data_IF_071012254483
#
_entry.id   IF_071012254483
#
_cell.length_a   1.000
_cell.length_b   1.000
_cell.length_c   1.000
_cell.angle_alpha   90.00
_cell.angle_beta   90.00
_cell.angle_gamma   90.00
#
_symmetry.space_group_name_H-M   'P 1'
#
loop_
_entity.id
_entity.type
_entity.pdbx_description
1 polymer ?
#
# COMPACT_ATOMS: atom_id res chain seq x y z
N UNK A 1 -2.21 -47.19 15.76
CA UNK A 1 -1.16 -46.77 16.59
C UNK A 1 -2.11 -45.61 17.43
N UNK A 2 -2.18 -45.70 18.75
CA UNK A 2 -3.00 -43.83 19.52
C UNK A 2 -1.80 -43.30 19.26
N UNK A 3 -1.91 -42.16 18.70
CA UNK A 3 -1.21 -40.74 19.27
C UNK A 3 -0.84 -40.95 20.56
N UNK A 4 0.21 -40.62 21.10
CA UNK A 4 0.87 -40.23 23.13
C UNK A 4 -0.06 -38.89 22.75
N UNK A 5 -0.95 -38.98 23.80
CA UNK A 5 -1.10 -37.73 24.04
C UNK A 5 -0.05 -36.82 24.95
N UNK A 6 0.46 -36.03 24.20
CA UNK A 6 1.57 -34.74 24.37
C UNK A 6 0.83 -34.32 25.86
N UNK A 7 2.18 -34.51 26.91
CA UNK A 7 1.69 -33.59 28.32
C UNK A 7 1.63 -31.81 27.75
N UNK A 8 0.79 -31.21 28.54
CA UNK A 8 0.58 -29.54 28.49
C UNK A 8 2.30 -29.51 28.15
N UNK A 9 3.02 -30.00 29.00
CA UNK A 9 4.72 -29.03 28.82
C UNK A 9 5.39 -29.71 27.23
N UNK A 10 5.13 -30.60 26.80
CA UNK A 10 5.80 -31.53 25.75
C UNK A 10 4.82 -30.26 24.35
N UNK A 11 3.49 -30.36 24.48
CA UNK A 11 2.76 -29.35 23.38
C UNK A 11 3.10 -28.02 23.55
N UNK A 12 3.40 -27.59 24.64
CA UNK A 12 3.96 -26.06 24.84
C UNK A 12 5.62 -25.72 23.86
N UNK A 13 6.26 -27.11 24.26
CA UNK A 13 7.80 -26.80 23.91
C UNK A 13 7.59 -27.09 21.88
N UNK A 14 6.87 -27.77 21.47
CA UNK A 14 6.55 -28.18 20.27
C UNK A 14 6.16 -27.07 20.08
N UNK A 15 5.09 -25.87 20.35
CA UNK A 15 4.36 -24.74 19.86
C UNK A 15 5.86 -24.23 20.15
N UNK A 16 6.67 -23.94 20.38
CA UNK A 16 8.11 -23.06 20.78
C UNK A 16 8.61 -23.21 19.45
N UNK A 17 8.98 -24.50 19.21
CA UNK A 17 9.76 -24.80 18.06
C UNK A 17 9.19 -24.52 16.71
N UNK A 18 7.79 -24.82 16.92
CA UNK A 18 7.26 -24.29 15.64
C UNK A 18 7.20 -22.29 15.47
N UNK A 19 7.13 -21.71 16.26
CA UNK A 19 6.95 -20.46 16.48
C UNK A 19 8.26 -20.00 16.19
N UNK A 20 9.45 -20.71 16.89
CA UNK A 20 10.66 -20.28 16.44
C UNK A 20 10.95 -20.62 14.60
N UNK A 21 10.62 -22.10 14.01
CA UNK A 21 10.80 -22.37 12.91
C UNK A 21 9.63 -21.29 11.84
N UNK A 22 8.68 -21.03 11.99
CA UNK A 22 7.99 -20.03 10.94
C UNK A 22 8.49 -18.68 11.40
N UNK A 23 9.63 -17.87 12.05
CA UNK A 23 10.09 -16.57 12.81
C UNK A 23 11.19 -17.08 11.84
N UNK A 24 11.48 -17.96 11.65
CA UNK A 24 12.90 -18.45 10.83
C UNK A 24 12.37 -17.97 9.43
N UNK A 25 11.30 -19.20 8.74
CA UNK A 25 11.11 -18.81 7.30
C UNK A 25 10.38 -17.47 6.99
N UNK A 26 9.94 -16.50 8.12
CA UNK A 26 9.43 -15.25 7.84
C UNK A 26 10.98 -14.48 7.80
N UNK A 27 11.92 -14.88 8.50
CA UNK A 27 13.33 -14.06 8.19
C UNK A 27 13.58 -14.26 6.64
N UNK A 28 14.10 -15.58 6.05
CA UNK A 28 14.16 -16.18 4.84
C UNK A 28 13.79 -15.11 3.98
N UNK A 29 12.03 -14.92 3.63
CA UNK A 29 11.58 -14.06 2.65
C UNK A 29 11.65 -12.63 2.54
N UNK A 30 12.56 -12.27 3.67
CA UNK A 30 12.79 -10.58 3.35
C UNK A 30 14.07 -10.73 3.77
N UNK A 31 14.38 -9.47 2.84
CA UNK A 31 15.61 -8.81 2.74
C UNK A 31 16.05 -8.16 3.93
N UNK A 32 16.94 -7.94 4.00
CA UNK A 32 17.68 -6.69 5.21
C UNK A 32 18.25 -5.69 4.89
N UNK A 33 17.70 -4.68 5.27
CA UNK A 33 17.86 -3.15 5.51
C UNK A 33 19.12 -2.51 6.38
N UNK A 34 20.20 -2.28 6.30
CA UNK A 34 21.20 -1.95 7.37
C UNK A 34 20.58 -0.40 7.19
N UNK A 35 20.91 0.70 7.94
CA UNK A 35 20.55 1.99 8.72
C UNK A 35 21.21 2.13 9.75
N UNK A 36 22.09 3.72 9.53
CA UNK A 36 22.82 4.25 10.10
C UNK A 36 22.24 5.35 10.43
N UNK A 37 22.05 5.67 11.68
CA UNK A 37 21.02 6.66 12.03
C UNK A 37 22.11 7.29 13.58
N UNK A 38 21.78 8.70 13.87
CA UNK A 38 22.77 9.52 14.92
C UNK A 38 22.14 9.08 15.99
N UNK A 39 22.64 9.37 16.92
CA UNK A 39 22.84 9.34 18.12
C UNK A 39 21.07 10.32 18.72
N UNK A 40 20.74 11.37 17.91
CA UNK A 40 20.11 11.91 18.55
C UNK A 40 18.28 11.02 17.57
N UNK A 41 18.12 10.39 16.77
CA UNK A 41 16.82 10.04 16.22
C UNK A 41 16.86 8.86 16.72
N UNK A 42 18.22 8.01 16.90
CA UNK A 42 18.63 6.70 17.27
C UNK A 42 17.76 6.96 19.21
N UNK A 43 18.16 8.31 20.01
CA UNK A 43 17.29 8.32 21.17
C UNK A 43 15.57 8.53 21.63
N UNK A 44 15.67 9.10 20.43
CA UNK A 44 14.27 9.35 20.01
C UNK A 44 13.38 8.30 19.40
N UNK A 45 13.65 7.66 19.08
CA UNK A 45 13.19 6.11 18.20
C UNK A 45 13.14 5.19 19.19
N UNK A 46 14.11 5.28 20.64
CA UNK A 46 13.79 4.48 21.88
C UNK A 46 13.07 5.02 22.48
N UNK A 47 13.03 6.16 22.94
CA UNK A 47 11.94 6.54 23.65
C UNK A 47 10.44 6.13 23.29
N UNK A 48 9.98 6.17 22.11
CA UNK A 48 8.91 5.88 20.93
C UNK A 48 8.69 4.37 21.21
N UNK A 49 9.61 4.03 20.84
CA UNK A 49 9.74 2.71 21.04
C UNK A 49 9.05 1.96 22.66
N UNK A 50 9.81 2.62 23.89
CA UNK A 50 9.24 2.28 24.87
C UNK A 50 8.24 2.49 25.43
N UNK A 51 7.54 3.63 24.81
CA UNK A 51 6.38 3.75 24.67
C UNK A 51 5.07 3.26 24.36
N UNK A 52 5.27 2.79 23.10
CA UNK A 52 4.84 1.58 22.72
C UNK A 52 5.05 0.14 22.86
N UNK A 53 5.96 -0.22 23.54
CA UNK A 53 6.16 -1.53 24.13
C UNK A 53 6.48 -2.47 22.54
N UNK A 54 7.34 -2.13 21.65
CA UNK A 54 7.83 -2.31 20.16
C UNK A 54 8.98 -2.39 20.17
N UNK A 55 9.86 -2.85 19.59
CA UNK A 55 11.05 -3.13 19.26
C UNK A 55 11.23 -1.86 18.24
N UNK A 56 12.57 -1.54 18.03
CA UNK A 56 13.09 -0.17 17.62
C UNK A 56 13.33 -0.62 15.95
N UNK A 57 12.96 -1.66 15.86
CA UNK A 57 13.09 -2.21 14.43
C UNK A 57 12.03 -2.18 13.61
N UNK A 58 11.10 -2.98 14.79
CA UNK A 58 9.20 -2.78 14.16
C UNK A 58 8.89 -1.90 14.16
N UNK A 59 9.49 -0.42 15.02
CA UNK A 59 8.92 0.44 15.00
C UNK A 59 9.07 1.58 13.68
N UNK A 60 10.49 1.47 13.46
CA UNK A 60 11.04 1.66 12.42
C UNK A 60 10.58 0.85 11.15
N UNK A 61 9.82 -0.41 11.18
CA UNK A 61 9.23 -0.53 9.69
C UNK A 61 8.35 0.10 9.36
N UNK A 62 7.09 0.07 10.65
CA UNK A 62 6.29 0.91 10.49
C UNK A 62 5.63 2.29 10.28
N UNK A 63 7.10 3.09 10.79
CA UNK A 63 7.32 4.55 10.39
C UNK A 63 7.90 4.54 8.81
N UNK A 64 8.83 4.01 8.36
CA UNK A 64 9.23 4.29 7.36
C UNK A 64 7.81 3.32 5.83
N UNK A 65 7.31 2.25 6.19
CA UNK A 65 5.83 2.02 5.83
C UNK A 65 5.25 3.59 5.10
N UNK A 66 4.41 3.99 6.71
CA UNK A 66 3.88 5.02 6.36
C UNK A 66 4.25 6.44 5.50
N UNK A 67 5.72 6.42 5.95
CA UNK A 67 6.25 7.41 5.30
C UNK A 67 6.22 7.64 3.56
N UNK A 68 6.84 6.30 3.19
CA UNK A 68 6.79 6.07 1.85
C UNK A 68 5.16 6.34 1.50
N UNK A 69 4.20 6.15 1.97
CA UNK A 69 2.73 6.27 1.58
C UNK A 69 2.71 7.96 1.69
N UNK A 70 2.91 8.23 2.68
CA UNK A 70 3.02 9.84 2.77
C UNK A 70 4.27 10.68 1.72
N UNK A 71 4.92 10.13 1.36
CA UNK A 71 5.66 10.81 0.14
C UNK A 71 5.13 10.37 -1.22
N UNK A 72 4.40 9.80 -1.44
CA UNK A 72 3.43 8.56 -2.31
C UNK A 72 2.78 9.89 -2.65
N UNK A 73 2.16 10.52 -1.75
CA UNK A 73 0.59 11.39 -1.58
C UNK A 73 1.48 12.96 -1.74
N UNK A 74 2.43 13.33 -1.41
CA UNK A 74 2.85 14.12 -1.92
C UNK A 74 3.18 14.72 -3.39
N UNK A 75 3.60 13.53 -4.25
CA UNK A 75 3.88 13.63 -5.59
C UNK A 75 2.41 14.08 -6.27
N UNK A 76 2.84 15.02 -7.63
CA UNK A 76 1.81 15.16 -8.82
C UNK A 76 1.00 14.03 -9.53
N UNK A 77 -0.33 13.87 -9.39
CA UNK A 77 -1.23 12.75 -10.06
C UNK A 77 -0.19 11.83 -11.20
N UNK A 78 0.26 12.59 -12.08
CA UNK A 78 1.33 12.14 -13.55
C UNK A 78 2.25 11.30 -12.90
N UNK A 79 3.09 11.95 -11.94
CA UNK A 79 4.32 11.27 -11.79
C UNK A 79 3.78 10.40 -10.74
N UNK A 80 3.38 10.61 -9.93
CA UNK A 80 2.41 9.57 -8.53
C UNK A 80 2.16 8.18 -9.03
N UNK A 81 1.12 8.15 -10.33
CA UNK A 81 1.04 6.99 -10.89
C UNK A 81 1.98 6.34 -11.84
N UNK A 82 2.92 6.90 -12.19
CA UNK A 82 4.18 6.18 -12.91
C UNK A 82 4.92 5.35 -12.21
N UNK A 83 5.33 6.41 -10.93
CA UNK A 83 6.24 5.49 -9.71
C UNK A 83 5.49 4.61 -8.88
N UNK A 84 4.75 4.48 -9.06
CA UNK A 84 3.48 3.59 -8.35
C UNK A 84 3.69 2.15 -8.95
N UNK A 85 3.48 2.10 -10.64
CA UNK A 85 3.80 1.09 -11.07
C UNK A 85 5.00 0.64 -11.46
N UNK A 86 6.44 1.45 -11.57
CA UNK A 86 7.42 1.29 -11.17
C UNK A 86 7.59 0.68 -10.35
N UNK A 87 7.28 1.28 -9.13
CA UNK A 87 7.40 0.31 -7.39
C UNK A 87 7.24 -0.94 -7.95
N UNK A 88 5.70 -1.44 -7.99
CA UNK A 88 5.36 -2.79 -8.02
C UNK A 88 6.21 -3.55 -9.19
N UNK A 89 6.54 -3.11 -10.07
CA UNK A 89 7.46 -3.80 -11.28
C UNK A 89 8.51 -4.11 -10.43
N UNK A 90 8.84 -3.35 -9.68
CA UNK A 90 10.54 -3.53 -9.16
C UNK A 90 10.14 -4.57 -7.75
N UNK A 91 9.40 -4.18 -7.26
CA UNK A 91 9.18 -5.06 -6.05
C UNK A 91 8.81 -6.92 -6.29
N UNK A 92 7.89 -7.00 -7.40
CA UNK A 92 7.94 -8.21 -8.48
C UNK A 92 9.46 -9.07 -8.59
N UNK A 93 10.14 -7.92 -9.24
CA UNK A 93 11.97 -8.51 -9.33
C UNK A 93 12.62 -8.36 -8.14
N UNK A 94 12.50 -7.64 -6.88
CA UNK A 94 12.95 -7.68 -5.78
C UNK A 94 12.63 -9.32 -5.12
N UNK A 95 11.24 -9.79 -4.98
CA UNK A 95 10.92 -10.92 -4.19
C UNK A 95 11.73 -12.02 -5.18
N UNK A 96 11.65 -11.93 -6.45
CA UNK A 96 12.52 -13.37 -6.89
C UNK A 96 13.73 -13.33 -6.21
N UNK A 97 14.56 -11.62 -7.03
CA UNK A 97 15.61 -12.07 -5.96
C UNK A 97 16.26 -12.24 -4.81
N UNK A 98 14.77 -11.85 -3.74
CA UNK A 98 15.56 -12.74 -2.32
C UNK A 98 14.93 -13.57 -1.58
N UNK A 99 13.86 -14.38 -2.81
CA UNK A 99 13.76 -16.66 -3.04
C UNK A 99 15.49 -16.59 -3.16
N UNK A 100 15.91 -16.02 -4.68
CA UNK A 100 17.49 -17.06 -4.82
C UNK A 100 18.28 -16.90 -4.24
N UNK A 101 18.53 -15.49 -3.76
CA UNK A 101 19.72 -15.17 -2.36
C UNK A 101 19.42 -16.06 -1.29
N UNK A 102 17.97 -16.56 -0.82
CA UNK A 102 17.92 -17.35 0.62
C UNK A 102 17.58 -18.73 -0.04
N UNK A 103 17.91 -18.93 -1.20
CA UNK A 103 17.65 -20.53 -1.91
C UNK A 103 16.43 -21.11 -1.63
N UNK A 104 15.19 -19.90 -1.56
CA UNK A 104 13.68 -20.38 -1.67
C UNK A 104 13.45 -20.53 -2.88
N UNK A 105 12.03 -20.90 -3.53
CA UNK A 105 11.85 -21.47 -4.86
C UNK A 105 10.83 -20.07 -4.99
N UNK A 106 10.29 -19.82 -4.06
CA UNK A 106 9.58 -18.05 -3.86
C UNK A 106 8.93 -17.62 -2.94
N UNK A 107 8.72 -16.63 -2.92
CA UNK A 107 8.60 -15.41 -1.75
C UNK A 107 7.14 -15.03 -1.97
N UNK A 108 6.26 -14.76 -0.68
CA UNK A 108 4.92 -14.46 -1.05
C UNK A 108 5.11 -13.38 -1.13
N UNK A 109 4.60 -12.40 -2.58
CA UNK A 109 4.55 -10.80 -2.68
C UNK A 109 3.20 -10.63 -2.66
N UNK A 110 2.62 -9.31 -2.41
CA UNK A 110 1.65 -9.10 -2.64
C UNK A 110 1.62 -7.95 -4.20
N UNK A 111 1.06 -8.64 -5.19
CA UNK A 111 1.06 -7.82 -6.42
C UNK A 111 0.33 -6.05 -6.04
N UNK A 112 0.74 -5.02 -6.94
CA UNK A 112 -0.21 -4.10 -7.02
C UNK A 112 -0.61 -3.11 -6.06
N UNK A 113 0.17 -3.51 -4.70
CA UNK A 113 0.34 -2.61 -3.37
C UNK A 113 -0.16 -0.91 -3.57
N UNK A 114 1.13 -0.60 -4.36
CA UNK A 114 1.69 0.99 -4.92
C UNK A 114 0.52 1.95 -5.80
N UNK A 115 0.08 0.58 -7.20
CA UNK A 115 -1.06 1.23 -7.65
C UNK A 115 -2.31 1.32 -6.95
N UNK A 116 -2.03 0.30 -5.47
CA UNK A 116 -3.64 0.36 -4.75
C UNK A 116 -3.32 1.35 -3.57
N UNK A 117 -2.52 2.01 -3.41
CA UNK A 117 -2.34 3.27 -2.75
C UNK A 117 -2.38 4.18 -3.15
N UNK A 118 -1.97 4.51 -5.26
CA UNK A 118 -2.22 5.73 -5.44
C UNK A 118 -3.75 5.66 -5.63
N UNK A 119 -4.20 5.11 -6.52
CA UNK A 119 -6.14 5.09 -7.10
C UNK A 119 -6.61 5.31 -5.46
N UNK A 120 -6.09 4.65 -4.35
CA UNK A 120 -6.97 5.33 -2.95
C UNK A 120 -6.55 6.91 -3.09
N UNK A 121 -5.22 7.42 -3.10
CA UNK A 121 -5.28 8.97 -2.54
C UNK A 121 -5.85 9.38 -4.01
N UNK A 122 -5.75 9.29 -4.84
CA UNK A 122 -6.88 9.74 -6.18
C UNK A 122 -8.16 9.89 -5.56
N UNK A 123 -8.61 8.79 -5.38
CA UNK A 123 -9.56 8.84 -5.05
C UNK A 123 -10.14 9.93 -3.57
N UNK A 124 -9.44 9.96 -2.79
CA UNK A 124 -9.30 10.58 -1.66
C UNK A 124 -8.94 12.25 -1.70
N UNK A 125 -8.71 12.58 -2.81
CA UNK A 125 -8.10 13.99 -3.66
C UNK A 125 -9.30 14.24 -4.13
N UNK A 126 -9.94 13.34 -4.89
CA UNK A 126 -10.93 14.12 -5.27
C UNK A 126 -12.38 14.31 -4.64
N UNK A 127 -12.42 13.61 -3.74
CA UNK A 127 -13.46 13.67 -2.52
C UNK A 127 -13.36 15.12 -2.27
N UNK A 128 -11.94 15.43 -2.00
CA UNK A 128 -11.20 16.67 -1.20
C UNK A 128 -11.52 17.91 -1.79
N UNK A 129 -11.55 17.67 -3.35
CA UNK A 129 -11.51 18.32 -4.37
C UNK A 129 -13.42 18.89 -4.47
N UNK A 130 -13.87 17.83 -4.63
CA UNK A 130 -15.33 17.89 -4.53
C UNK A 130 -15.76 19.03 -3.47
N UNK A 131 -15.67 19.11 -1.96
CA UNK A 131 -15.98 19.04 -0.90
C UNK A 131 -15.58 20.46 -0.66
N UNK A 132 -13.96 21.02 -1.29
CA UNK A 132 -13.67 22.20 -1.47
C UNK A 132 -14.49 23.26 -2.68
N UNK A 133 -14.84 22.70 -3.67
CA UNK A 133 -16.33 23.08 -4.00
C UNK A 133 -17.08 23.69 -4.14
N UNK A 134 -17.76 22.61 -3.10
CA UNK A 134 -18.96 23.03 -2.58
C UNK A 134 -19.05 23.86 -1.66
N UNK A 135 -17.95 23.68 -0.55
CA UNK A 135 -17.76 24.70 0.38
C UNK A 135 -17.47 25.92 0.03
N UNK A 136 -16.88 26.06 -1.40
CA UNK A 136 -16.90 27.86 -2.31
C UNK A 136 -18.03 27.90 -2.74
N UNK A 137 -18.82 27.29 -3.63
CA UNK A 137 -19.97 27.72 -3.74
C UNK A 137 -21.29 28.10 -2.56
N UNK A 138 -21.10 27.15 -1.67
CA UNK A 138 -22.35 27.64 0.04
C UNK A 138 -21.57 28.82 0.24
N UNK A 139 -20.18 29.34 0.17
CA UNK A 139 -19.65 30.57 0.88
C UNK A 139 -20.30 31.51 0.16
N UNK A 140 -19.77 31.48 -1.54
CA UNK A 140 -20.10 32.13 -2.48
C UNK A 140 -21.98 32.53 -2.25
N UNK A 141 -22.99 31.59 -2.55
CA UNK A 141 -24.30 31.73 -2.00
C UNK A 141 -24.52 32.45 -0.53
N UNK A 142 -23.75 32.16 0.44
CA UNK A 142 -24.15 33.21 1.70
C UNK A 142 -23.98 34.38 1.89
N UNK A 143 -22.88 34.85 0.86
CA UNK A 143 -22.07 36.16 0.68
C UNK A 143 -23.17 36.74 -0.20
N UNK A 144 -24.09 36.38 -1.47
CA UNK A 144 -24.79 37.10 -1.97
C UNK A 144 -25.92 37.30 -1.12
N UNK A 145 -26.72 36.16 -0.58
CA UNK A 145 -27.61 36.51 0.19
C UNK A 145 -27.26 37.33 1.78
N UNK A 146 -26.30 37.65 1.95
CA UNK A 146 -25.83 38.97 3.07
C UNK A 146 -25.91 39.77 2.54
N UNK A 147 -25.14 40.20 0.96
CA UNK A 147 -25.21 41.37 0.31
C UNK A 147 -26.75 41.96 -0.29
N UNK A 148 -27.64 40.57 -0.49
CA UNK A 148 -28.82 41.18 -1.12
C UNK A 148 -29.91 41.64 0.44
N UNK A 149 -29.49 41.21 1.64
CA UNK A 149 -29.84 41.67 2.82
C UNK A 149 -29.76 43.00 3.19
N UNK A 150 -28.44 42.90 2.93
CA UNK A 150 -27.84 44.21 3.42
C UNK A 150 -28.46 45.82 2.33
N UNK A 151 -28.70 45.22 1.11
CA UNK A 151 -29.06 46.42 -0.18
C UNK A 151 -30.48 46.69 0.25
N UNK A 152 -30.95 45.52 0.23
CA UNK A 152 -32.63 45.75 1.35
C UNK A 152 -32.87 46.69 2.32
N UNK A 153 -32.12 46.13 3.46
CA UNK A 153 -31.96 46.89 4.59
C UNK A 153 -31.80 48.89 4.04
N UNK A 154 -30.64 48.86 3.41
CA UNK A 154 -30.55 50.28 3.13
C UNK A 154 -31.48 50.87 2.26
N UNK A 155 -31.81 50.26 1.25
CA UNK A 155 -32.99 50.70 0.32
C UNK A 155 -34.12 51.29 1.10
N UNK A 156 -34.50 50.61 2.20
CA UNK A 156 -35.99 50.85 2.94
C UNK A 156 -35.90 52.01 3.83
N UNK A 157 -34.95 52.82 3.59
CA UNK A 157 -34.75 53.89 4.37
C UNK A 157 -35.11 55.26 3.60
N UNK A 158 -34.55 54.71 2.06
CA UNK A 158 -34.54 55.78 1.26
C UNK A 158 -35.88 55.73 -0.02
N UNK A 159 -37.13 56.02 0.61
CA UNK A 159 -37.95 56.14 -0.46
C UNK A 159 -39.28 56.89 0.29
N UNK A 160 -39.06 58.20 -0.03
CA UNK A 160 -40.12 59.43 0.38
C UNK A 160 -39.26 60.37 -0.34
N UNK A 161 -39.25 60.80 -1.57
CA UNK A 161 -39.42 61.86 -1.93
C UNK A 161 -39.61 61.66 -3.47
N UNK A 162 -40.83 62.03 -4.35
CA UNK A 162 -40.86 62.12 -5.69
C UNK A 162 -40.50 63.56 -6.32
N UNK A 163 -39.67 63.62 -7.63
CA UNK A 163 -39.91 64.37 -8.78
C UNK A 163 -39.04 64.30 -9.81
N UNK A 164 -39.43 63.73 -11.16
CA UNK A 164 -38.89 64.67 -12.67
C UNK A 164 -37.92 65.35 -12.32
N UNK A 165 -36.98 64.99 -13.21
CA UNK A 165 -36.95 65.57 -15.24
C UNK A 165 -35.91 65.11 -15.87
N UNK A 166 -36.02 64.23 -16.78
CA UNK A 166 -35.25 64.39 -18.38
C UNK A 166 -35.67 65.88 -18.83
N UNK A 167 -34.25 65.82 -19.99
CA UNK A 167 -33.91 64.92 -20.97
C UNK A 167 -32.47 65.61 -21.57
N UNK A 168 -32.14 64.15 -22.35
CA UNK A 168 -31.04 64.46 -23.85
C UNK A 168 -29.84 64.79 -23.48
N UNK A 169 -28.73 63.79 -23.64
CA UNK A 169 -28.60 63.77 -25.08
C UNK A 169 -26.63 62.64 -25.32
N UNK A 170 -27.09 62.14 -26.32
CA UNK A 170 -26.19 61.45 -27.77
C UNK A 170 -24.19 61.60 -26.75
N UNK A 171 -23.73 60.30 -27.42
CA UNK A 171 -22.83 60.03 -28.20
C UNK A 171 -22.52 58.28 -28.00
N UNK A 172 -22.53 58.25 -29.38
CA UNK A 172 -21.85 56.95 -30.20
C UNK A 172 -20.95 56.55 -29.61
N UNK A 173 -19.87 54.95 -29.71
CA UNK A 173 -19.26 54.74 -30.90
C UNK A 173 -18.90 53.05 -30.44
N UNK A 174 -19.16 51.86 -31.90
CA UNK A 174 -18.03 51.30 -31.86
C UNK A 174 -17.77 49.89 -31.14
N UNK A 175 -18.26 48.96 -31.55
CA UNK A 175 -17.44 47.43 -32.19
C UNK A 175 -16.29 46.85 -31.53
N UNK A 176 -17.00 45.45 -31.39
CA UNK A 176 -16.76 44.59 -32.07
C UNK A 176 -17.00 42.94 -31.59
N UNK A 177 -17.93 41.92 -32.14
CA UNK A 177 -17.47 40.97 -32.94
C UNK A 177 -16.33 40.36 -32.71
N UNK A 178 -16.37 38.93 -31.89
CA UNK A 178 -16.61 38.00 -32.54
C UNK A 178 -16.50 36.48 -31.55
N UNK A 179 -17.75 35.65 -31.23
CA UNK A 179 -17.97 34.72 -31.68
C UNK A 179 -17.11 32.89 -31.36
N UNK A 180 -17.57 32.23 -31.67
CA UNK A 180 -17.18 30.99 -31.24
C UNK A 180 -16.68 30.19 -29.93
N UNK A 181 -16.97 29.07 -29.73
CA UNK A 181 -17.68 27.71 -29.57
C UNK A 181 -17.33 26.39 -28.81
N UNK A 182 -18.24 25.65 -28.50
CA UNK A 182 -18.21 24.20 -28.37
C UNK A 182 -17.40 23.68 -27.56
N UNK A 183 -18.19 23.43 -26.35
CA UNK A 183 -17.95 21.75 -25.35
C UNK A 183 -17.86 20.63 -26.54
N UNK A 184 -16.76 19.70 -26.01
CA UNK A 184 -17.06 18.24 -27.14
C UNK A 184 -16.89 17.53 -25.68
N UNK A 185 -17.71 16.60 -25.59
CA UNK A 185 -18.08 15.76 -24.98
C UNK A 185 -16.78 14.51 -24.90
N UNK A 186 -16.52 13.82 -23.82
CA UNK A 186 -15.95 12.27 -23.91
C UNK A 186 -16.79 11.76 -22.71
N UNK A 187 -16.91 10.80 -23.41
CA UNK A 187 -17.69 9.65 -23.22
C UNK A 187 -17.18 9.17 -21.57
N UNK A 188 -18.00 8.94 -20.29
CA UNK A 188 -17.93 7.83 -19.11
C UNK A 188 -17.90 6.03 -19.89
N UNK A 189 -16.70 5.65 -19.95
CA UNK A 189 -16.76 4.08 -20.09
C UNK A 189 -16.58 3.40 -18.93
N UNK A 190 -18.07 3.36 -18.30
CA UNK A 190 -18.00 2.37 -16.94
C UNK A 190 -17.93 0.96 -17.33
N UNK A 191 -16.89 0.35 -16.87
CA UNK A 191 -16.98 -0.89 -16.46
C UNK A 191 -16.92 -1.25 -14.60
N UNK A 192 -18.08 -1.84 -14.04
CA UNK A 192 -18.34 -2.27 -13.20
C UNK A 192 -17.87 -3.98 -13.53
N UNK A 193 -17.13 -4.54 -12.26
CA UNK A 193 -16.99 -6.28 -12.53
C UNK A 193 -16.87 -6.34 -11.09
N UNK A 194 -18.35 -6.63 -10.21
CA UNK A 194 -18.90 -7.40 -9.03
C UNK A 194 -17.74 -8.37 -9.56
N UNK A 195 -16.93 -9.37 -8.17
CA UNK A 195 -17.74 -10.24 -7.05
C UNK A 195 -17.95 -11.27 -7.89
N UNK A 196 -17.50 -12.56 -8.03
CA UNK A 196 -18.56 -13.88 -7.72
C UNK A 196 -17.55 -14.91 -6.74
N UNK A 197 -17.82 -14.79 -5.26
CA UNK A 197 -17.45 -16.21 -4.74
C UNK A 197 -18.32 -17.28 -5.51
N UNK A 198 -17.33 -18.22 -5.33
CA UNK A 198 -18.34 -19.69 -5.65
C UNK A 198 -16.86 -21.04 -4.64
N UNK A 199 -17.93 -21.13 -3.65
CA UNK A 199 -17.35 -22.44 -2.90
C UNK A 199 -17.43 -24.18 -3.51
N UNK A 200 -16.26 -24.74 -3.46
CA UNK A 200 -16.49 -26.10 -2.58
C UNK A 200 -17.29 -26.97 -3.58
N UNK A 201 -16.29 -28.19 -4.21
CA UNK A 201 -16.20 -29.28 -3.86
C UNK A 201 -14.92 -30.40 -4.30
N UNK A 202 -13.97 -31.36 -3.04
CA UNK A 202 -12.96 -31.55 -4.00
C UNK A 202 -13.21 -33.25 -4.22
N UNK A 203 -12.05 -33.41 -5.26
CA UNK A 203 -12.60 -35.08 -5.86
C UNK A 203 -11.38 -35.56 -5.17
N UNK A 204 -11.28 -36.81 -4.53
CA UNK A 204 -10.11 -37.54 -3.65
C UNK A 204 -10.20 -38.57 -5.14
N UNK A 205 -9.12 -38.85 -5.27
CA UNK A 205 -8.78 -40.08 -6.08
C UNK A 205 -7.02 -40.55 -5.27
N UNK A 206 -7.28 -41.24 -4.15
CA UNK A 206 -6.15 -42.36 -3.74
C UNK A 206 -5.73 -43.26 -4.90
N UNK A 207 -4.78 -43.52 -5.46
CA UNK A 207 -4.23 -44.76 -5.71
C UNK A 207 -2.79 -45.22 -5.18
N UNK A 208 -2.76 -46.49 -4.41
CA UNK A 208 -1.66 -46.72 -3.62
C UNK A 208 -0.85 -47.73 -4.08
N UNK A 209 0.48 -47.19 -4.30
CA UNK A 209 1.12 -48.49 -4.04
C UNK A 209 1.63 -49.86 -5.24
N UNK A 210 2.90 -49.56 -5.46
CA UNK A 210 3.45 -50.58 -5.54
C UNK A 210 4.84 -50.82 -5.51
N UNK A 211 5.74 -51.26 -4.15
CA UNK A 211 6.71 -51.32 -3.62
C UNK A 211 7.67 -52.23 -4.74
N UNK A 212 9.06 -52.37 -5.05
CA UNK A 212 9.80 -53.30 -5.44
C UNK A 212 10.85 -53.17 -4.54
N UNK A 213 11.16 -54.51 -3.67
CA UNK A 213 12.75 -54.67 -3.05
C UNK A 213 12.79 -55.70 -4.04
N UNK A 214 14.20 -55.58 -4.58
CA UNK A 214 15.20 -56.90 -4.76
C UNK A 214 16.85 -56.17 -4.36
N UNK A 215 16.79 -57.41 -3.53
CA UNK A 215 18.10 -57.11 -2.44
C UNK A 215 18.91 -58.38 -4.15
N UNK A 216 20.58 -58.12 -3.35
CA UNK A 216 21.63 -58.73 -3.25
C UNK A 216 22.63 -59.22 -4.69
N UNK A 217 23.27 -58.90 -4.48
CA UNK A 217 24.78 -59.59 -4.91
C UNK A 217 26.41 -58.76 -4.66
N UNK A 218 26.74 -58.68 -3.45
CA UNK A 218 28.05 -59.87 -3.18
C UNK A 218 29.15 -59.33 -4.31
N UNK A 219 30.28 -58.97 -3.91
CA UNK A 219 31.50 -59.49 -4.39
C UNK A 219 32.87 -58.48 -3.24
N UNK A 220 33.22 -59.42 -2.51
CA UNK A 220 34.51 -59.22 -1.87
C UNK A 220 35.55 -57.74 -1.82
N UNK A 221 36.25 -58.02 -0.61
CA UNK A 221 37.31 -58.42 0.70
C UNK A 221 38.57 -57.98 -0.20
N UNK A 222 39.39 -56.54 -0.07
CA UNK A 222 40.91 -57.70 0.42
C UNK A 222 41.29 -55.98 1.69
N UNK A 223 41.91 -56.52 2.54
CA UNK A 223 42.26 -55.63 3.60
C UNK A 223 43.61 -56.78 3.89
N UNK A 224 45.03 -56.39 3.81
CA UNK A 224 45.55 -56.22 5.30
C UNK A 224 46.32 -55.14 5.11
N UNK A 225 46.81 -54.46 6.84
CA UNK A 225 47.61 -54.78 7.71
C UNK A 225 48.99 -54.07 7.03
N UNK A 226 49.87 -53.18 7.04
CA UNK A 226 50.65 -53.10 8.09
C UNK A 226 51.86 -52.20 7.68
N UNK A 227 52.22 -51.51 8.31
CA UNK A 227 52.74 -51.17 9.92
C UNK A 227 53.54 -50.07 10.25
N UNK A 228 53.34 -49.25 11.27
CA UNK A 228 54.42 -48.41 11.94
C UNK A 228 55.18 -47.77 11.76
N UNK A 229 55.15 -46.24 11.96
CA UNK A 229 56.34 -45.59 12.59
C UNK A 229 56.01 -44.26 12.97
N UNK A 230 55.91 -44.09 14.05
CA UNK A 230 56.35 -43.62 15.14
C UNK A 230 57.29 -41.91 14.75
N UNK A 231 57.42 -41.34 15.86
CA UNK A 231 58.32 -39.58 16.35
C UNK A 231 58.30 -39.12 15.29
N UNK A 232 58.67 -37.33 16.15
CA UNK A 232 58.95 -37.20 17.59
C UNK A 232 58.17 -35.70 17.95
N UNK A 233 57.93 -35.57 18.44
CA UNK A 233 58.38 -34.12 19.75
C UNK A 233 57.45 -32.82 19.02
#
# INVERSE_FOLDING_TARGET
>A
MQAPELTNTQALIDRYYTEEKAKKEQALTRATLNLQLDANDLAMLSIIAKRFGKSRDELAKDVLSNALIDLLTQLEPGERKLIARDADEMGASMSREIAEENGLKDVEHKPNVWTGHERNIARVEKKRAKELEEARKAAKKSQASANFKEEVSTSNEQSMQVSEQKPDADHTDSMTKIDALETSDIETNDIEAESHQAEVEPESAIETAELDSTAASEDTADIPSEEQTSVFA
#
